data_IF_859722338711
#
_entry.id   IF_859722338711
#
_cell.length_a   1.000
_cell.length_b   1.000
_cell.length_c   1.000
_cell.angle_alpha   90.00
_cell.angle_beta   90.00
_cell.angle_gamma   90.00
#
_symmetry.space_group_name_H-M   'P 1'
#
loop_
_entity.id
_entity.type
_entity.pdbx_description
1 polymer ?
#
# COMPACT_ATOMS: atom_id res chain seq x y z
N UNK A 1 -22.66 -3.82 1.99
CA UNK A 1 -23.09 -3.99 1.13
C UNK A 1 -22.28 -5.09 0.34
N UNK A 2 -22.09 -6.34 0.15
CA UNK A 2 -21.31 -6.62 -0.92
C UNK A 2 -22.31 -7.69 -1.55
N UNK A 3 -22.82 -6.83 -3.04
CA UNK A 3 -23.26 -7.77 -4.22
C UNK A 3 -22.39 -8.79 -4.63
N UNK A 4 -21.99 -9.38 -4.91
CA UNK A 4 -20.96 -9.71 -5.25
C UNK A 4 -20.65 -9.92 -6.91
N UNK A 5 -19.60 -8.74 -7.13
CA UNK A 5 -19.04 -7.91 -8.06
C UNK A 5 -18.78 -9.04 -9.18
N UNK A 6 -19.38 -8.73 -10.36
CA UNK A 6 -18.62 -9.53 -11.87
C UNK A 6 -17.51 -9.48 -11.35
N UNK A 7 -16.74 -10.42 -12.29
CA UNK A 7 -14.82 -10.40 -12.31
C UNK A 7 -13.86 -9.58 -12.56
N UNK A 8 -14.82 -9.31 -14.12
CA UNK A 8 -14.72 -8.43 -14.65
C UNK A 8 -14.77 -7.24 -13.82
N UNK A 9 -15.51 -6.53 -13.08
CA UNK A 9 -15.66 -4.97 -11.40
C UNK A 9 -14.35 -5.59 -10.63
N UNK A 10 -14.07 -7.02 -10.59
CA UNK A 10 -13.06 -6.85 -9.65
C UNK A 10 -11.88 -6.92 -10.06
N UNK A 11 -11.07 -7.63 -11.18
CA UNK A 11 -10.12 -7.17 -11.99
C UNK A 11 -9.70 -5.42 -12.00
N UNK A 12 -10.91 -4.98 -12.57
CA UNK A 12 -10.82 -3.44 -12.31
C UNK A 12 -10.29 -2.29 -11.30
N UNK A 13 -11.40 -2.91 -9.84
CA UNK A 13 -11.28 -2.10 -9.00
C UNK A 13 -10.59 -2.45 -7.62
N UNK A 14 -10.88 -4.12 -7.63
CA UNK A 14 -10.55 -4.55 -6.11
C UNK A 14 -9.02 -4.17 -5.85
N UNK A 15 -8.75 -3.88 -4.44
CA UNK A 15 -7.78 -3.99 -3.71
C UNK A 15 -7.03 -2.25 -3.96
N UNK A 16 -7.84 -1.62 -4.44
CA UNK A 16 -7.27 -0.19 -4.98
C UNK A 16 -8.81 1.01 -4.43
N UNK A 17 -9.23 2.08 -3.58
CA UNK A 17 -9.44 3.03 -3.64
C UNK A 17 -8.81 3.83 -4.31
N UNK A 18 -8.97 5.17 -4.94
CA UNK A 18 -9.23 6.20 -5.09
C UNK A 18 -8.00 7.37 -4.05
N UNK A 19 -7.15 7.60 -4.66
CA UNK A 19 -5.90 8.18 -3.39
C UNK A 19 -6.61 9.42 -3.17
N UNK A 20 -6.95 9.82 -1.60
CA UNK A 20 -8.19 10.38 -0.80
C UNK A 20 -7.17 12.15 -1.02
N UNK A 21 -5.85 12.08 -1.46
CA UNK A 21 -4.76 13.14 -1.37
C UNK A 21 -4.93 14.13 -2.28
N UNK A 22 -4.85 13.15 -3.80
CA UNK A 22 -5.11 13.74 -4.95
C UNK A 22 -6.39 13.51 -5.67
N UNK A 23 -7.36 12.77 -5.33
CA UNK A 23 -8.54 11.91 -6.12
C UNK A 23 -8.13 11.07 -7.61
N UNK A 24 -6.68 10.95 -7.58
CA UNK A 24 -6.24 10.04 -8.40
C UNK A 24 -6.71 8.74 -8.44
N UNK A 25 -7.73 8.01 -9.74
CA UNK A 25 -8.03 6.92 -9.67
C UNK A 25 -6.80 5.96 -10.52
N UNK A 26 -5.78 6.30 -10.71
CA UNK A 26 -4.75 5.13 -11.06
C UNK A 26 -3.71 5.31 -10.21
N UNK A 27 -3.23 3.98 -9.57
CA UNK A 27 -2.51 3.79 -8.85
C UNK A 27 -1.20 4.38 -8.58
N UNK A 28 -0.68 5.06 -7.46
CA UNK A 28 0.50 6.16 -7.90
C UNK A 28 2.08 5.06 -7.78
N UNK A 29 2.86 5.24 -8.42
CA UNK A 29 3.84 4.37 -8.96
C UNK A 29 5.22 4.85 -8.05
N UNK A 30 5.22 4.11 -6.87
CA UNK A 30 6.48 4.15 -6.18
C UNK A 30 7.65 3.75 -6.02
N UNK A 31 8.93 4.64 -6.93
CA UNK A 31 9.97 3.78 -7.77
C UNK A 31 10.89 3.87 -6.23
N UNK A 32 10.63 3.41 -5.96
CA UNK A 32 11.96 3.19 -4.47
C UNK A 32 12.64 2.25 -4.25
N UNK A 33 13.69 2.57 -3.13
CA UNK A 33 14.59 1.16 -2.93
C UNK A 33 13.87 0.89 -1.21
N UNK A 34 13.33 2.10 -0.94
CA UNK A 34 13.82 2.64 0.69
C UNK A 34 12.81 3.38 1.52
N UNK A 35 12.55 3.40 2.72
CA UNK A 35 11.20 4.06 3.09
C UNK A 35 11.77 5.24 4.43
N UNK A 36 11.77 6.25 4.67
CA UNK A 36 12.21 6.95 5.62
C UNK A 36 11.71 6.73 7.17
N UNK A 37 11.97 6.34 8.27
CA UNK A 37 11.22 6.28 9.39
C UNK A 37 10.37 7.56 10.39
N UNK A 38 9.95 7.59 11.09
CA UNK A 38 9.55 8.79 11.51
C UNK A 38 10.27 9.03 12.77
N UNK A 39 10.90 7.84 13.42
CA UNK A 39 11.93 8.09 14.45
C UNK A 39 12.79 6.41 14.71
N UNK A 40 13.57 6.07 15.51
CA UNK A 40 14.25 4.66 15.74
C UNK A 40 13.42 3.75 16.17
N UNK A 41 12.19 4.72 17.02
CA UNK A 41 11.33 3.28 18.10
C UNK A 41 10.12 3.32 17.01
N UNK A 42 9.61 3.60 15.79
CA UNK A 42 8.96 3.27 14.85
C UNK A 42 9.81 2.63 13.84
N UNK A 43 11.29 2.66 13.35
CA UNK A 43 12.09 1.08 12.75
C UNK A 43 11.77 0.04 13.72
N UNK A 44 12.15 0.39 15.13
CA UNK A 44 12.15 -0.93 15.71
C UNK A 44 10.62 -1.62 16.05
N UNK A 45 10.02 -1.10 15.97
CA UNK A 45 8.01 -0.92 15.87
C UNK A 45 7.88 -2.07 14.45
N UNK A 46 8.35 -1.29 13.51
CA UNK A 46 8.21 -1.93 11.82
C UNK A 46 8.93 -3.48 11.99
N UNK A 47 10.47 -3.83 12.27
CA UNK A 47 11.01 -4.46 12.37
C UNK A 47 10.79 -5.35 13.13
N UNK A 48 10.07 -4.90 14.58
CA UNK A 48 9.49 -6.21 15.63
C UNK A 48 8.43 -6.73 14.78
N UNK A 49 7.42 -6.75 14.04
CA UNK A 49 5.77 -6.71 13.25
C UNK A 49 5.07 -5.80 14.58
N UNK A 50 5.47 -4.94 15.21
CA UNK A 50 4.64 -4.61 16.85
C UNK A 50 3.39 -3.64 15.82
N UNK A 51 4.29 -3.00 14.72
CA UNK A 51 3.51 -1.75 13.96
C UNK A 51 3.57 -2.62 12.02
N UNK A 52 2.29 -1.77 11.77
CA UNK A 52 2.57 -2.28 10.14
C UNK A 52 2.94 -0.93 9.29
N UNK A 53 3.95 -1.66 8.29
CA UNK A 53 4.14 -0.39 7.22
C UNK A 53 4.97 -0.69 6.35
N UNK A 54 6.19 0.21 5.17
CA UNK A 54 7.20 -0.22 4.42
C UNK A 54 8.22 -0.11 5.24
N UNK A 55 9.28 -1.28 4.93
CA UNK A 55 10.74 -0.97 5.63
C UNK A 55 11.90 -1.00 3.82
N UNK A 56 11.80 -1.70 3.17
CA UNK A 56 11.89 -1.96 2.05
C UNK A 56 11.38 -2.41 0.44
N UNK A 57 12.01 -1.98 -0.36
CA UNK A 57 10.86 -2.40 -1.22
C UNK A 57 11.20 -3.90 -1.71
N UNK A 58 12.36 -4.91 -1.31
CA UNK A 58 11.92 -6.07 -1.48
C UNK A 58 11.33 -7.06 -0.95
N UNK A 59 10.86 -6.52 0.45
CA UNK A 59 9.59 -7.23 1.34
C UNK A 59 8.17 -6.70 0.69
N UNK A 60 8.51 -5.13 0.91
CA UNK A 60 6.87 -4.71 0.44
C UNK A 60 7.51 -3.40 -0.51
N UNK A 61 6.40 -3.16 -1.12
CA UNK A 61 5.79 -1.63 -2.15
C UNK A 61 4.68 -1.40 -2.14
N UNK A 62 4.60 -0.29 -2.13
CA UNK A 62 2.66 -0.07 -1.64
C UNK A 62 2.18 -0.26 -3.28
N UNK A 63 3.46 -0.15 -4.60
CA UNK A 63 2.34 -0.40 -5.97
C UNK A 63 2.04 -1.60 -5.88
N UNK A 64 2.79 -2.13 -5.05
CA UNK A 64 2.78 -4.03 -5.15
C UNK A 64 1.61 -4.74 -4.20
N UNK A 65 1.06 -4.36 -3.23
CA UNK A 65 -0.17 -4.50 -2.61
C UNK A 65 -1.33 -4.07 -2.69
N UNK A 66 -1.15 -3.28 -4.46
CA UNK A 66 -2.93 -3.36 -4.26
C UNK A 66 -3.04 -4.67 -5.36
#
# INVERSE_FOLDING_TARGET
>A
MSENYKRETLALHAGYDPDPTTNSRAVPIYPTTSYVFNSTEHASNLFGLAEFGNIYSRLMNPTNDV
#
